data_IF_739768589042
#
_entry.id   IF_739768589042
#
_cell.length_a   1.000
_cell.length_b   1.000
_cell.length_c   1.000
_cell.angle_alpha   90.00
_cell.angle_beta   90.00
_cell.angle_gamma   90.00
#
_symmetry.space_group_name_H-M   'P 1'
#
loop_
_entity.id
_entity.type
_entity.pdbx_description
1 polymer ?
#
# COMPACT_ATOMS: atom_id res chain seq x y z
N UNK A 1 8.44 20.16 7.57
CA UNK A 1 8.69 19.26 8.83
C UNK A 1 8.81 18.00 9.10
N UNK A 2 10.20 17.21 9.54
CA UNK A 2 10.47 15.62 8.92
C UNK A 2 9.34 15.34 9.38
N UNK A 3 8.98 13.89 9.14
CA UNK A 3 8.31 12.94 9.69
C UNK A 3 8.60 12.30 10.91
N UNK A 4 8.23 11.66 11.39
CA UNK A 4 8.16 10.71 12.88
C UNK A 4 9.28 9.21 12.27
N UNK A 5 9.57 8.97 11.33
CA UNK A 5 10.34 7.73 11.19
C UNK A 5 11.92 7.98 11.33
N UNK A 6 12.23 6.96 12.36
CA UNK A 6 13.36 6.57 12.62
C UNK A 6 14.35 6.25 11.80
N UNK A 7 14.22 4.66 11.88
CA UNK A 7 14.72 3.94 10.49
C UNK A 7 13.48 3.03 9.86
N UNK A 8 14.42 1.72 9.26
CA UNK A 8 13.40 0.53 8.65
C UNK A 8 14.36 -0.42 9.62
N UNK A 9 13.64 -1.21 9.99
CA UNK A 9 13.98 -2.16 10.40
C UNK A 9 14.04 -3.85 9.91
N UNK A 10 14.99 -4.69 9.86
CA UNK A 10 14.64 -5.62 8.72
C UNK A 10 14.17 -6.74 9.80
N UNK A 11 12.69 -7.54 9.11
CA UNK A 11 12.52 -8.74 10.25
C UNK A 11 13.24 -9.75 10.09
N UNK A 12 14.79 -10.04 9.18
CA UNK A 12 15.25 -10.88 9.49
C UNK A 12 16.59 -11.45 10.21
N UNK A 13 17.11 -10.07 10.59
CA UNK A 13 18.20 -10.11 11.81
C UNK A 13 18.30 -8.75 12.70
N UNK A 14 17.29 -8.09 12.36
CA UNK A 14 16.85 -6.91 13.30
C UNK A 14 18.15 -5.54 12.75
N UNK A 15 18.49 -6.14 11.61
CA UNK A 15 19.47 -5.13 11.01
C UNK A 15 18.94 -3.38 10.67
N UNK A 16 19.36 -2.12 10.97
CA UNK A 16 18.73 -0.91 10.76
C UNK A 16 19.02 -0.36 9.72
N UNK A 17 18.40 0.32 8.87
CA UNK A 17 18.61 0.31 7.51
C UNK A 17 18.07 2.01 7.49
N UNK A 18 18.76 3.28 6.67
CA UNK A 18 17.94 4.18 6.09
C UNK A 18 16.44 4.27 5.85
N UNK A 19 15.42 5.21 6.02
CA UNK A 19 14.66 5.17 5.82
C UNK A 19 13.95 6.16 4.11
N UNK A 20 14.88 7.02 4.17
CA UNK A 20 15.36 8.13 2.84
C UNK A 20 15.61 7.55 2.03
N UNK A 21 15.73 6.31 1.60
CA UNK A 21 16.43 5.97 0.43
C UNK A 21 15.37 4.59 0.06
N UNK A 22 15.96 4.15 -1.49
CA UNK A 22 15.11 3.71 -2.17
C UNK A 22 15.26 2.32 -1.51
N UNK A 23 14.76 1.18 -0.66
CA UNK A 23 14.86 0.27 -0.12
C UNK A 23 13.57 -0.88 -0.55
N UNK A 24 14.08 -1.82 -0.60
CA UNK A 24 13.15 -2.93 -0.53
C UNK A 24 12.65 -3.86 0.37
N UNK A 25 13.49 -5.35 0.20
CA UNK A 25 13.87 -6.15 1.11
C UNK A 25 15.58 -6.66 2.19
N UNK A 26 15.74 -6.82 2.76
CA UNK A 26 16.69 -7.40 3.54
C UNK A 26 16.86 -8.69 3.70
N UNK A 27 17.58 -9.49 3.66
CA UNK A 27 17.67 -11.03 3.33
C UNK A 27 16.40 -12.07 2.90
N UNK A 28 15.75 -11.15 1.82
CA UNK A 28 14.93 -11.69 1.74
C UNK A 28 13.47 -11.36 1.92
N UNK A 29 13.73 -10.58 3.53
CA UNK A 29 12.42 -10.22 4.34
C UNK A 29 11.95 -9.26 4.15
N UNK A 30 10.61 -9.25 4.62
CA UNK A 30 10.27 -7.14 4.50
C UNK A 30 10.91 -6.41 5.47
N UNK A 31 10.93 -5.26 5.48
CA UNK A 31 11.65 -4.46 6.21
C UNK A 31 10.12 -3.73 6.95
N UNK A 32 10.36 -3.17 8.33
CA UNK A 32 9.30 -2.67 8.70
C UNK A 32 9.56 -0.73 9.54
N UNK A 33 8.84 -0.40 9.08
CA UNK A 33 9.13 1.30 9.37
C UNK A 33 9.13 1.54 11.01
N UNK A 34 10.03 2.20 11.55
CA UNK A 34 10.03 2.45 13.18
C UNK A 34 9.51 3.94 13.16
N UNK A 35 9.13 4.56 13.98
CA UNK A 35 8.87 5.78 14.40
C UNK A 35 9.50 6.21 16.10
N UNK A 36 10.10 7.32 15.77
CA UNK A 36 10.29 8.17 17.24
C UNK A 36 9.10 8.49 18.02
N UNK A 37 8.28 7.39 18.76
CA UNK A 37 6.99 7.36 19.55
C UNK A 37 6.71 8.50 20.53
N UNK A 38 8.15 8.80 20.95
CA UNK A 38 7.80 9.46 22.03
C UNK A 38 7.95 10.80 21.72
N UNK A 39 8.24 11.20 20.63
CA UNK A 39 8.35 12.39 19.99
C UNK A 39 6.49 12.09 18.85
N UNK A 40 5.98 11.28 18.54
CA UNK A 40 4.39 11.04 18.41
C UNK A 40 4.04 11.18 19.13
N UNK A 41 4.23 10.41 20.81
CA UNK A 41 3.37 10.88 21.86
C UNK A 41 3.12 12.36 22.77
N UNK A 42 4.26 13.39 21.90
CA UNK A 42 4.38 14.87 22.41
C UNK A 42 3.09 15.68 21.04
N UNK A 43 3.00 14.94 19.90
CA UNK A 43 2.64 15.69 18.51
C UNK A 43 1.09 15.37 18.79
N UNK A 44 0.45 14.05 18.41
CA UNK A 44 -0.27 13.36 18.15
C UNK A 44 -1.49 13.12 19.91
N UNK A 45 -2.47 13.76 19.34
CA UNK A 45 -3.43 13.05 20.79
C UNK A 45 -4.48 13.04 19.92
N UNK A 46 -5.47 12.33 20.85
CA UNK A 46 -7.19 11.68 20.33
C UNK A 46 -8.10 12.27 20.46
N UNK A 47 -7.85 13.43 20.76
CA UNK A 47 -8.97 15.06 20.50
C UNK A 47 -8.63 14.98 19.09
N UNK A 48 -7.22 15.24 18.90
CA UNK A 48 -6.86 16.23 17.55
C UNK A 48 -7.11 14.74 16.53
N UNK A 49 -7.27 14.04 16.58
CA UNK A 49 -8.01 12.71 15.67
C UNK A 49 -9.48 13.17 15.21
N UNK A 50 -10.07 13.27 16.06
CA UNK A 50 -11.49 13.69 15.80
C UNK A 50 -11.50 14.68 14.97
N UNK A 51 -11.02 16.08 15.10
CA UNK A 51 -11.46 16.82 14.63
C UNK A 51 -10.88 17.11 13.16
N UNK A 52 -9.77 15.92 12.97
CA UNK A 52 -9.41 15.44 11.20
C UNK A 52 -10.58 14.94 10.76
N UNK A 53 -10.31 15.30 9.34
CA UNK A 53 -11.43 14.41 8.14
C UNK A 53 -10.83 12.88 8.45
N UNK A 54 -12.06 12.31 7.98
CA UNK A 54 -12.24 10.78 8.23
C UNK A 54 -11.68 10.07 7.36
N UNK A 55 -10.63 10.35 7.10
CA UNK A 55 -9.66 9.47 5.85
C UNK A 55 -8.78 8.98 6.27
N UNK A 56 -8.20 7.78 5.69
CA UNK A 56 -6.66 7.31 5.64
C UNK A 56 -5.55 8.38 6.38
N UNK A 57 -5.72 9.73 5.85
CA UNK A 57 -4.20 10.13 6.43
C UNK A 57 -4.56 11.61 7.47
N UNK A 58 -5.20 10.82 8.12
CA UNK A 58 -5.59 11.63 9.75
C UNK A 58 -4.43 11.13 10.70
N UNK A 59 -3.86 10.02 10.42
CA UNK A 59 -3.33 9.72 11.46
C UNK A 59 -1.45 9.69 11.08
N UNK A 60 -1.08 11.20 10.11
CA UNK A 60 0.03 11.08 9.37
C UNK A 60 1.44 11.13 10.31
N UNK A 61 1.38 11.80 11.54
CA UNK A 61 2.16 10.97 12.73
C UNK A 61 3.05 9.62 12.80
N UNK A 62 1.74 8.68 12.75
CA UNK A 62 2.18 7.38 12.17
C UNK A 62 2.53 7.06 11.07
N UNK A 63 2.87 7.99 10.00
CA UNK A 63 3.06 7.29 8.65
C UNK A 63 3.86 7.82 8.45
N UNK A 64 5.08 7.34 6.94
CA UNK A 64 6.12 7.56 7.02
C UNK A 64 6.20 8.50 5.76
N UNK A 65 5.11 9.44 5.76
CA UNK A 65 5.64 10.51 4.50
C UNK A 65 6.08 11.38 5.29
N UNK A 66 7.05 12.41 4.69
CA UNK A 66 7.72 13.20 5.41
C UNK A 66 6.90 14.58 5.01
N UNK A 67 6.37 14.56 4.15
CA UNK A 67 5.87 16.05 3.55
C UNK A 67 4.32 14.99 2.98
N UNK A 68 3.22 15.94 3.91
CA UNK A 68 1.87 15.32 3.82
C UNK A 68 1.20 15.92 2.43
N UNK A 69 1.94 17.23 1.87
CA UNK A 69 1.71 17.52 0.50
C UNK A 69 2.03 16.65 -0.68
N UNK A 70 3.16 16.02 -0.31
CA UNK A 70 3.48 14.75 -1.23
C UNK A 70 2.79 13.87 -1.44
N UNK A 71 1.01 13.30 -0.49
CA UNK A 71 0.19 12.52 -0.44
C UNK A 71 -0.05 12.50 -1.97
N UNK A 72 -0.49 11.20 -2.52
CA UNK A 72 -0.75 10.84 -3.38
C UNK A 72 -2.52 9.93 -2.96
N UNK A 73 -3.72 10.79 -3.31
CA UNK A 73 -4.58 9.70 -2.54
C UNK A 73 -6.08 9.89 -3.68
N UNK A 74 -6.44 8.96 -3.71
CA UNK A 74 -8.00 9.12 -4.48
C UNK A 74 -9.34 9.09 -3.59
N UNK A 75 -8.81 9.74 -2.42
CA UNK A 75 -9.43 9.68 -1.39
C UNK A 75 -10.40 8.45 -0.41
N UNK A 76 -9.06 7.96 0.16
CA UNK A 76 -9.43 6.70 1.16
C UNK A 76 -9.78 7.09 2.26
N UNK A 77 -11.40 6.83 2.30
CA UNK A 77 -12.11 7.22 3.81
C UNK A 77 -12.45 6.01 4.48
N UNK A 78 -12.64 6.47 5.87
CA UNK A 78 -12.47 6.03 6.97
C UNK A 78 -14.21 4.92 6.95
N UNK A 79 -13.66 3.87 5.92
CA UNK A 79 -14.96 2.66 5.59
C UNK A 79 -15.56 2.02 7.35
N UNK A 80 -17.39 2.15 6.77
CA UNK A 80 -17.86 1.34 7.40
C UNK A 80 -17.27 0.44 8.60
N UNK A 81 -18.07 0.11 9.86
CA UNK A 81 -18.51 -0.87 10.96
C UNK A 81 -19.73 -1.12 10.78
N UNK A 82 -19.97 -2.55 9.89
CA UNK A 82 -21.65 -2.24 9.39
C UNK A 82 -22.07 -3.33 10.39
N UNK A 83 -23.07 -3.29 11.16
CA UNK A 83 -23.57 -4.16 12.53
C UNK A 83 -24.16 -5.62 11.88
N UNK A 84 -24.07 -6.81 11.95
CA UNK A 84 -24.41 -8.32 11.00
C UNK A 84 -25.50 -8.71 12.67
N UNK A 85 -26.65 -8.05 12.61
CA UNK A 85 -27.22 -8.79 13.77
C UNK A 85 -27.90 -10.30 13.75
N UNK A 86 -28.64 -9.98 12.54
CA UNK A 86 -29.14 -11.80 11.87
C UNK A 86 -27.90 -12.80 11.91
N UNK A 87 -26.96 -12.37 10.98
CA UNK A 87 -25.78 -13.20 11.03
C UNK A 87 -25.29 -13.54 12.14
N UNK A 88 -24.93 -12.92 13.46
CA UNK A 88 -24.85 -12.71 14.71
C UNK A 88 -25.32 -13.65 15.64
N UNK A 89 -27.06 -13.51 15.52
CA UNK A 89 -27.75 -14.37 15.96
C UNK A 89 -27.62 -16.07 15.42
N UNK A 90 -27.32 -16.31 13.89
CA UNK A 90 -27.30 -17.43 13.69
C UNK A 90 -25.92 -18.30 13.75
N UNK A 91 -24.46 -17.30 14.05
CA UNK A 91 -23.60 -17.80 14.42
C UNK A 91 -23.65 -17.89 16.57
N UNK A 92 -24.10 -17.41 16.93
CA UNK A 92 -24.07 -18.07 18.42
C UNK A 92 -23.09 -15.82 18.64
N UNK A 93 -23.04 -15.16 18.36
CA UNK A 93 -22.28 -13.97 17.91
C UNK A 93 -23.27 -12.39 18.45
N UNK A 94 -23.17 -12.15 19.28
CA UNK A 94 -23.23 -11.36 20.27
C UNK A 94 -23.39 -9.70 19.66
N UNK A 95 -21.82 -9.52 19.43
CA UNK A 95 -21.89 -7.93 18.66
C UNK A 95 -20.77 -8.66 16.92
N UNK A 96 -21.37 -8.91 15.99
CA UNK A 96 -20.97 -9.15 14.87
C UNK A 96 -20.84 -8.01 14.20
N UNK A 97 -20.06 -7.11 13.68
CA UNK A 97 -19.75 -6.54 12.43
C UNK A 97 -18.96 -6.66 11.17
N UNK A 98 -19.08 -5.89 9.90
CA UNK A 98 -18.13 -6.22 8.97
C UNK A 98 -17.27 -5.20 8.74
N UNK A 99 -16.23 -5.09 8.81
CA UNK A 99 -15.64 -3.54 8.12
C UNK A 99 -15.35 -3.53 6.83
N UNK A 100 -16.19 -2.83 6.26
CA UNK A 100 -16.41 -2.90 4.87
C UNK A 100 -15.55 -1.81 3.62
N UNK A 101 -14.26 -2.53 3.64
CA UNK A 101 -13.65 -2.22 2.84
C UNK A 101 -13.81 -1.86 1.34
N UNK A 102 -14.63 -2.09 0.89
CA UNK A 102 -15.27 -2.25 -0.67
C UNK A 102 -15.33 -0.91 -1.15
N UNK A 103 -15.55 -0.04 -0.06
CA UNK A 103 -15.91 1.15 -0.49
C UNK A 103 -14.86 2.29 -0.89
N UNK A 104 -13.93 1.64 -0.47
CA UNK A 104 -12.50 2.28 -1.01
C UNK A 104 -12.20 2.57 -2.44
N UNK A 105 -11.34 3.69 -3.00
CA UNK A 105 -11.88 4.17 -4.58
C UNK A 105 -11.69 2.90 -5.43
N UNK A 106 -10.60 1.44 -4.99
CA UNK A 106 -10.49 0.48 -6.11
C UNK A 106 -11.20 -0.42 -5.62
N UNK A 107 -12.37 -0.63 -4.84
CA UNK A 107 -12.77 -1.18 -4.47
C UNK A 107 -12.51 -2.47 -3.13
N UNK A 108 -11.49 -1.92 -3.26
CA UNK A 108 -10.54 -2.76 -1.95
C UNK A 108 -9.83 -2.20 -0.88
N UNK A 109 -9.49 -2.82 -0.13
CA UNK A 109 -8.31 -2.59 0.96
C UNK A 109 -6.77 -2.06 0.42
N UNK A 110 -6.89 -3.09 -0.94
CA UNK A 110 -5.28 -2.50 -1.40
C UNK A 110 -5.14 -1.23 -1.82
N UNK A 111 -6.11 0.00 -1.93
CA UNK A 111 -6.12 1.29 -2.10
C UNK A 111 -5.13 1.75 -0.98
N UNK A 112 -5.18 1.67 0.58
CA UNK A 112 -5.01 1.69 1.99
C UNK A 112 -3.39 1.85 1.53
N UNK A 113 -2.88 0.56 1.25
CA UNK A 113 -1.67 0.10 1.00
C UNK A 113 -0.77 0.70 -0.39
N UNK A 114 -1.68 1.08 -1.52
CA UNK A 114 -0.85 1.51 -2.27
C UNK A 114 -1.08 3.15 -2.02
N UNK A 115 -1.96 3.53 -1.67
CA UNK A 115 -2.09 5.32 -0.99
C UNK A 115 -0.58 5.90 -0.48
N UNK A 116 -0.52 4.40 0.64
CA UNK A 116 1.23 4.84 0.89
C UNK A 116 2.04 4.57 0.53
N UNK A 117 1.76 3.38 -0.28
CA UNK A 117 3.49 3.12 -1.18
C UNK A 117 3.46 3.98 -2.09
N UNK A 118 2.60 4.18 -3.03
CA UNK A 118 3.12 5.21 -4.03
C UNK A 118 3.38 6.59 -3.83
N UNK A 119 2.60 7.39 -2.54
CA UNK A 119 3.69 8.43 -1.96
C UNK A 119 4.82 8.47 -1.43
N UNK A 120 5.57 6.91 -0.83
CA UNK A 120 6.80 6.83 -0.35
C UNK A 120 7.25 6.59 -1.50
N UNK A 121 6.91 6.08 -2.77
CA UNK A 121 7.72 5.71 -3.87
C UNK A 121 7.90 7.29 -4.29
N UNK A 122 7.11 8.37 -4.96
CA UNK A 122 7.13 9.69 -5.14
C UNK A 122 7.89 10.40 -4.66
N UNK A 123 7.85 10.15 -2.97
CA UNK A 123 9.02 11.24 -2.35
C UNK A 123 10.51 10.80 -2.17
N UNK A 124 10.52 9.31 -2.80
CA UNK A 124 11.94 8.90 -2.87
C UNK A 124 12.38 8.87 -4.48
N UNK A 125 11.20 9.97 -5.34
CA UNK A 125 12.18 9.91 -6.42
C UNK A 125 11.53 8.90 -7.62
N UNK A 126 11.31 7.92 -6.98
CA UNK A 126 10.42 6.69 -8.03
C UNK A 126 9.59 7.18 -8.82
N UNK A 127 10.20 6.69 -10.41
CA UNK A 127 9.21 7.25 -11.34
C UNK A 127 8.49 5.57 -12.32
N UNK A 128 8.82 4.93 -12.26
CA UNK A 128 8.54 3.36 -12.73
C UNK A 128 8.22 2.79 -11.74
N UNK A 129 7.39 1.71 -11.74
CA UNK A 129 6.74 1.13 -10.55
C UNK A 129 6.42 -0.06 -11.38
N UNK A 130 6.35 -1.69 -11.09
CA UNK A 130 6.32 -2.73 -11.51
C UNK A 130 5.61 -3.70 -10.37
N UNK A 131 4.51 -4.58 -10.85
CA UNK A 131 4.10 -5.71 -9.96
C UNK A 131 3.55 -6.75 -10.24
N UNK A 132 4.08 -7.97 -9.80
CA UNK A 132 2.99 -9.55 -10.28
C UNK A 132 1.82 -9.16 -9.40
N UNK A 133 0.96 -9.34 -10.43
CA UNK A 133 -0.55 -9.41 -9.52
C UNK A 133 -1.40 -10.55 -10.42
N UNK A 134 -2.27 -11.06 -9.63
CA UNK A 134 -3.70 -11.84 -10.52
C UNK A 134 -4.88 -11.35 -9.89
N UNK A 135 -4.74 -10.26 -9.55
CA UNK A 135 -5.98 -9.33 -8.56
C UNK A 135 -6.31 -7.76 -8.68
N UNK A 136 -7.12 -7.48 -7.12
CA UNK A 136 -7.03 -6.20 -6.73
C UNK A 136 -5.78 -5.57 -6.71
N UNK A 137 -4.70 -5.54 -6.39
CA UNK A 137 -3.57 -5.10 -6.29
C UNK A 137 -3.18 -4.60 -7.86
N UNK A 138 -2.87 -4.95 -9.29
CA UNK A 138 -2.58 -4.72 -10.40
C UNK A 138 -3.78 -2.85 -10.78
N UNK A 139 -5.02 -3.15 -10.47
CA UNK A 139 -5.64 -2.01 -10.91
C UNK A 139 -5.44 -0.75 -9.49
N UNK A 140 -5.65 -1.28 -7.94
CA UNK A 140 -5.03 -0.19 -7.37
C UNK A 140 -3.36 0.35 -7.78
N UNK A 141 -2.83 -0.43 -7.72
CA UNK A 141 -1.58 0.14 -8.24
C UNK A 141 -1.26 1.23 -9.10
N UNK A 142 -1.93 0.33 -10.36
CA UNK A 142 -2.14 1.32 -11.75
C UNK A 142 -2.78 2.87 -11.64
N UNK A 143 -4.33 2.80 -10.79
CA UNK A 143 -4.83 3.94 -10.64
C UNK A 143 -3.80 4.98 -9.68
N UNK A 144 -2.96 4.30 -8.39
CA UNK A 144 -2.28 5.47 -7.46
C UNK A 144 -1.17 5.69 -8.69
N UNK A 145 -0.22 5.17 -9.51
CA UNK A 145 0.14 5.10 -10.02
C UNK A 145 -0.15 6.49 -11.08
N UNK A 146 -1.12 6.65 -12.03
CA UNK A 146 -1.27 7.24 -12.73
C UNK A 146 -1.84 8.59 -12.03
N UNK A 147 -2.55 8.70 -10.60
CA UNK A 147 -2.50 9.72 -10.31
C UNK A 147 -1.21 10.61 -9.65
N UNK A 148 0.18 9.77 -9.59
CA UNK A 148 0.94 10.20 -9.31
C UNK A 148 1.82 10.70 -10.07
N UNK A 149 1.69 10.19 -11.42
CA UNK A 149 2.37 10.49 -12.91
C UNK A 149 3.50 9.63 -13.26
N UNK A 150 3.48 8.54 -12.78
CA UNK A 150 4.27 7.55 -12.51
C UNK A 150 3.97 6.45 -13.48
N UNK A 151 5.09 5.68 -14.38
CA UNK A 151 5.20 4.80 -15.20
C UNK A 151 4.58 3.29 -14.28
N UNK A 152 3.68 2.60 -15.04
CA UNK A 152 3.06 1.24 -14.20
C UNK A 152 3.22 0.38 -15.21
N UNK A 153 3.62 -0.49 -14.62
CA UNK A 153 3.85 -2.13 -15.27
C UNK A 153 3.35 -3.38 -14.65
N UNK A 154 2.54 -4.19 -14.67
CA UNK A 154 1.59 -5.18 -14.08
C UNK A 154 2.51 -6.59 -14.86
N UNK A 155 2.23 -7.05 -14.22
CA UNK A 155 2.59 -9.10 -14.88
C UNK A 155 1.74 -9.72 -14.31
N UNK A 156 0.64 -10.02 -15.28
CA UNK A 156 -0.40 -11.27 -14.95
C UNK A 156 -0.06 -12.51 -15.52
N UNK A 157 -0.28 -13.62 -14.42
CA UNK A 157 -0.75 -14.69 -15.02
C UNK A 157 -1.76 -14.69 -16.06
N UNK A 158 -1.57 -15.65 -17.27
CA UNK A 158 -2.81 -15.88 -17.84
C UNK A 158 -4.15 -16.08 -17.55
N UNK A 159 -4.28 -16.85 -16.47
CA UNK A 159 -5.62 -16.90 -16.17
C UNK A 159 -5.58 -15.97 -15.39
N UNK A 160 -5.56 -14.98 -15.06
CA UNK A 160 -5.81 -13.87 -14.36
C UNK A 160 -7.46 -13.65 -14.45
N UNK A 161 -8.20 -13.24 -13.70
CA UNK A 161 -9.41 -12.64 -14.11
C UNK A 161 -9.37 -11.19 -14.84
N UNK A 162 -10.36 -11.50 -15.89
CA UNK A 162 -10.56 -10.44 -17.25
C UNK A 162 -10.75 -9.46 -16.71
N UNK A 163 -11.93 -9.19 -15.53
CA UNK A 163 -12.11 -7.99 -14.88
C UNK A 163 -10.39 -7.02 -13.80
N UNK A 164 -9.86 -8.01 -13.61
CA UNK A 164 -8.61 -7.53 -12.68
C UNK A 164 -7.58 -6.95 -13.53
N UNK A 165 -7.45 -7.42 -15.27
CA UNK A 165 -6.50 -7.38 -16.21
C UNK A 165 -6.99 -6.24 -16.69
N UNK A 166 -8.29 -5.82 -16.94
CA UNK A 166 -9.56 -4.40 -17.42
C UNK A 166 -8.69 -3.12 -16.92
N UNK A 167 -8.66 -3.56 -15.76
CA UNK A 167 -8.79 -2.50 -14.53
C UNK A 167 -7.30 -1.85 -14.71
N UNK A 168 -6.35 -2.85 -14.40
CA UNK A 168 -5.10 -2.15 -14.71
C UNK A 168 -5.04 -1.34 -15.97
N UNK A 169 -5.72 -2.00 -16.96
CA UNK A 169 -5.35 -1.60 -18.32
C UNK A 169 -6.52 0.08 -18.60
N UNK A 170 -7.16 0.13 -18.14
CA UNK A 170 -8.10 1.42 -17.87
C UNK A 170 -7.55 2.30 -16.81
N UNK A 171 -7.23 1.84 -16.26
CA UNK A 171 -5.72 2.81 -15.32
C UNK A 171 -4.67 3.27 -16.29
N UNK A 172 -4.32 2.63 -17.01
CA UNK A 172 -3.24 3.19 -18.28
C UNK A 172 -1.72 2.45 -17.81
N UNK A 173 -2.25 1.23 -16.73
CA UNK A 173 -0.97 0.28 -16.39
C UNK A 173 -0.05 -0.37 -17.95
N UNK A 174 0.65 -0.57 -18.41
CA UNK A 174 1.48 -1.74 -19.22
C UNK A 174 1.09 -2.93 -18.51
N UNK A 175 -0.27 -3.86 -18.99
CA UNK A 175 -0.65 -5.22 -18.70
C UNK A 175 -0.26 -5.93 -19.54
N UNK A 176 0.37 -7.01 -19.08
CA UNK A 176 1.59 -7.96 -20.00
C UNK A 176 0.89 -9.37 -19.24
N UNK A 177 0.27 -10.02 -19.68
CA UNK A 177 0.26 -11.80 -19.56
C UNK A 177 1.07 -12.73 -19.91
N UNK A 178 1.47 -13.57 -18.62
CA UNK A 178 2.85 -14.01 -18.55
C UNK A 178 1.72 -15.97 -18.67
N UNK A 179 2.67 -16.26 -19.42
CA UNK A 179 2.07 -17.93 -19.99
C UNK A 179 3.33 -18.62 -18.77
N UNK A 180 2.51 -18.76 -16.80
CA UNK A 180 2.91 -19.02 -15.78
C UNK A 180 2.18 -18.63 -14.63
N UNK A 181 3.62 -19.05 -13.41
CA UNK A 181 2.41 -18.65 -12.29
C UNK A 181 2.98 -17.29 -11.52
N UNK A 182 2.31 -16.53 -10.38
CA UNK A 182 2.73 -15.32 -9.86
C UNK A 182 3.64 -15.32 -9.60
N UNK A 183 4.66 -16.07 -9.38
CA UNK A 183 6.08 -16.15 -8.83
C UNK A 183 7.29 -16.09 -10.43
N UNK A 184 6.45 -17.15 -11.23
CA UNK A 184 7.40 -16.21 -12.18
C UNK A 184 7.31 -14.84 -12.72
N UNK A 185 5.86 -13.93 -12.68
CA UNK A 185 5.54 -13.22 -12.98
C UNK A 185 6.58 -12.47 -12.14
N UNK A 186 6.57 -12.79 -10.64
CA UNK A 186 7.58 -11.65 -9.91
C UNK A 186 8.64 -11.87 -10.32
N UNK A 187 9.45 -12.87 -11.01
CA UNK A 187 10.79 -13.17 -11.30
C UNK A 187 11.55 -12.32 -12.25
N UNK A 188 10.43 -12.21 -13.25
CA UNK A 188 10.23 -11.43 -14.29
C UNK A 188 10.07 -9.66 -13.71
N UNK A 189 9.54 -9.68 -13.15
CA UNK A 189 9.19 -8.09 -12.28
C UNK A 189 10.51 -7.77 -11.37
N UNK A 190 11.64 -8.65 -10.89
CA UNK A 190 12.80 -8.38 -10.09
C UNK A 190 13.74 -8.54 -11.72
N UNK A 191 13.92 -9.17 -12.19
CA UNK A 191 14.47 -9.34 -13.72
C UNK A 191 14.76 -7.85 -14.44
N UNK A 192 13.52 -7.43 -14.40
CA UNK A 192 13.57 -5.87 -15.29
C UNK A 192 13.97 -4.71 -13.95
N UNK A 193 13.77 -4.97 -13.10
CA UNK A 193 14.88 -3.95 -11.78
C UNK A 193 15.66 -2.85 -12.48
N UNK A 194 16.56 -3.98 -13.49
CA UNK A 194 17.96 -3.02 -13.67
C UNK A 194 17.58 -2.45 -15.14
N UNK A 195 16.96 -3.45 -15.82
CA UNK A 195 16.94 -3.05 -17.19
C UNK A 195 15.44 -1.61 -17.86
N UNK A 196 14.63 -2.06 -16.60
CA UNK A 196 13.78 -0.50 -16.89
C UNK A 196 13.47 0.03 -15.62
N UNK A 197 14.30 0.07 -15.09
CA UNK A 197 13.99 0.83 -14.18
C UNK A 197 12.90 0.76 -12.92
N UNK A 198 12.07 -0.42 -12.88
CA UNK A 198 10.81 -0.82 -12.42
C UNK A 198 11.36 -1.21 -10.83
N UNK A 199 10.67 0.20 -9.94
CA UNK A 199 10.39 -0.24 -8.75
C UNK A 199 9.54 -1.24 -8.03
N UNK A 200 10.07 -2.47 -7.73
CA UNK A 200 9.32 -3.43 -7.37
C UNK A 200 8.64 -3.25 -6.36
N UNK A 201 6.91 -3.22 -6.53
CA UNK A 201 6.15 -2.87 -5.89
C UNK A 201 5.29 -4.64 -5.31
N UNK A 202 6.46 -5.36 -5.76
CA UNK A 202 5.36 -7.33 -4.76
C UNK A 202 5.09 -7.13 -3.49
N UNK A 203 3.97 -7.63 -3.34
CA UNK A 203 3.77 -7.17 -2.04
C UNK A 203 4.68 -7.89 -0.87
N UNK A 204 4.84 -6.78 0.14
CA UNK A 204 5.80 -6.87 1.02
C UNK A 204 7.33 -6.23 0.66
N UNK A 205 7.79 -6.16 -0.91
CA UNK A 205 8.55 -5.75 -0.89
C UNK A 205 9.33 -4.56 -0.71
N UNK A 206 8.56 -4.00 -1.17
CA UNK A 206 8.46 -2.46 -0.73
C UNK A 206 7.38 -2.39 0.83
N UNK A 207 8.49 -1.23 1.94
CA UNK A 207 8.05 -1.11 3.32
C UNK A 207 7.22 -0.46 3.50
N UNK A 208 6.44 0.21 2.81
CA UNK A 208 5.58 1.12 3.26
C UNK A 208 4.48 0.85 3.05
N UNK A 209 3.32 -1.05 2.21
CA UNK A 209 2.18 -0.64 2.30
C UNK A 209 1.28 -1.47 3.65
N UNK A 210 2.52 -1.89 3.96
CA UNK A 210 2.05 -2.27 5.92
C UNK A 210 1.49 -1.35 6.96
N UNK A 211 2.21 0.95 6.63
CA UNK A 211 1.94 1.21 7.06
C UNK A 211 0.81 2.03 6.12
N UNK A 212 -0.01 1.72 5.33
CA UNK A 212 -1.49 2.15 4.87
C UNK A 212 -2.54 1.27 5.27
N UNK A 213 -2.40 -0.03 5.31
CA UNK A 213 -2.85 -0.78 5.76
C UNK A 213 -3.32 -0.97 7.58
N UNK A 214 -2.43 -0.80 8.09
CA UNK A 214 -2.74 -0.57 9.65
C UNK A 214 -3.82 0.32 10.33
N UNK A 215 -4.18 1.60 9.19
CA UNK A 215 -5.18 2.15 9.29
C UNK A 215 -6.34 1.71 9.08
N UNK A 216 -6.51 0.52 8.78
CA UNK A 216 -7.68 0.10 8.85
C UNK A 216 -8.57 -0.17 10.26
N UNK A 217 -7.23 -0.20 10.66
CA UNK A 217 -7.98 -1.16 12.64
C UNK A 217 -7.95 0.14 13.25
#
# INVERSE_FOLDING_TARGET
MRGFVSHLESTFDGSTLPARTVQTVHGGKPLLVRYDLEAVRRTASRAALRDRAAEMWRYHELLPLDDVAQRVTLGETMTPLLPCPRLGRELGVNQLYIKDESRLPTGSFKARGMAMAVSMAKQLGVTEVAAPTAGNAGGALAAYAARAGMGCTVLMPEDTPRVNQLEAVWHGARAFLVDGLIDECGALVRAGAEQFGWFDMSTLREPYRIEGKKTMG
#
